data_IF_938309800144
#
_entry.id   IF_938309800144
#
_cell.length_a   1.000
_cell.length_b   1.000
_cell.length_c   1.000
_cell.angle_alpha   90.00
_cell.angle_beta   90.00
_cell.angle_gamma   90.00
#
_symmetry.space_group_name_H-M   'P 1'
#
loop_
_entity.id
_entity.type
_entity.pdbx_description
1 polymer ?
#
# COMPACT_ATOMS: atom_id res chain seq x y z
N UNK A 1 -19.85 -5.45 -11.24
CA UNK A 1 -18.92 -5.67 -10.84
C UNK A 1 -19.33 -6.46 -9.44
N UNK A 2 -19.34 -7.12 -9.19
CA UNK A 2 -19.55 -7.51 -7.61
C UNK A 2 -18.48 -7.12 -6.19
N UNK A 3 -18.98 -6.15 -6.01
CA UNK A 3 -18.35 -5.24 -4.32
C UNK A 3 -18.19 -6.37 -3.67
N UNK A 4 -17.03 -6.48 -2.75
CA UNK A 4 -16.87 -7.96 -2.09
C UNK A 4 -17.17 -7.52 -0.53
N UNK A 5 -18.55 -7.68 -0.25
CA UNK A 5 -18.97 -7.52 0.86
C UNK A 5 -18.33 -8.02 2.07
N UNK A 6 -17.51 -8.97 1.81
CA UNK A 6 -16.47 -9.71 3.27
C UNK A 6 -16.12 -8.62 4.18
N UNK A 7 -16.77 -8.78 5.40
CA UNK A 7 -16.03 -8.37 6.74
C UNK A 7 -14.71 -8.63 7.07
N UNK A 8 -14.18 -7.99 7.52
CA UNK A 8 -12.34 -8.10 8.29
C UNK A 8 -12.39 -9.96 8.94
N UNK A 9 -13.99 -10.10 9.43
CA UNK A 9 -13.75 -11.24 10.13
C UNK A 9 -13.96 -12.32 9.22
N UNK A 10 -14.75 -12.12 8.18
CA UNK A 10 -14.88 -13.34 7.01
C UNK A 10 -14.09 -13.62 6.62
N UNK A 11 -12.61 -12.53 6.22
CA UNK A 11 -11.21 -12.54 5.95
C UNK A 11 -10.77 -13.29 6.90
N UNK A 12 -10.57 -12.81 8.17
CA UNK A 12 -9.80 -13.42 9.44
C UNK A 12 -10.03 -15.23 9.58
N UNK A 13 -11.08 -15.45 9.09
CA UNK A 13 -11.88 -16.87 9.49
C UNK A 13 -11.79 -17.41 8.28
N UNK A 14 -11.49 -17.16 6.68
CA UNK A 14 -10.82 -17.38 5.59
C UNK A 14 -9.31 -17.76 5.24
N UNK A 15 -8.78 -17.13 6.00
CA UNK A 15 -7.38 -17.10 6.17
C UNK A 15 -6.85 -18.18 6.95
N UNK A 16 -7.77 -18.32 8.27
CA UNK A 16 -7.45 -19.31 9.16
C UNK A 16 -7.43 -20.91 8.85
N UNK A 17 -9.14 -20.16 8.10
CA UNK A 17 -8.82 -22.03 6.92
C UNK A 17 -8.19 -22.23 5.97
N UNK A 18 -7.43 -21.55 5.33
CA UNK A 18 -6.52 -21.80 4.44
C UNK A 18 -4.99 -22.28 5.51
N UNK A 19 -4.72 -21.43 6.90
CA UNK A 19 -3.75 -21.92 7.07
C UNK A 19 -3.93 -23.48 8.10
N UNK A 20 -4.92 -24.17 8.09
CA UNK A 20 -5.09 -25.83 8.52
C UNK A 20 -5.76 -26.51 7.35
N UNK A 21 -5.69 -26.11 5.88
CA UNK A 21 -5.67 -26.94 4.64
C UNK A 21 -5.00 -27.65 4.36
N UNK A 22 -4.84 -28.92 3.91
CA UNK A 22 -3.66 -29.44 3.41
C UNK A 22 -3.39 -29.69 2.34
N UNK A 23 -2.64 -28.56 1.98
CA UNK A 23 -2.54 -27.89 0.51
C UNK A 23 -3.15 -28.03 -0.74
N UNK A 24 -4.10 -29.40 -0.93
CA UNK A 24 -4.72 -30.03 -2.00
C UNK A 24 -5.78 -29.29 -2.58
N UNK A 25 -5.94 -28.44 -1.48
CA UNK A 25 -7.17 -27.67 -1.81
C UNK A 25 -6.55 -25.98 -1.88
N UNK A 26 -5.38 -25.63 -1.89
CA UNK A 26 -4.45 -24.24 -2.19
C UNK A 26 -4.29 -24.82 -3.39
N UNK A 27 -4.99 -24.17 -4.25
CA UNK A 27 -4.13 -24.04 -5.65
C UNK A 27 -3.82 -22.85 -5.98
N UNK A 28 -2.35 -22.73 -5.78
CA UNK A 28 -1.39 -21.23 -6.16
C UNK A 28 -1.69 -21.21 -7.60
N UNK A 29 -2.24 -20.29 -7.97
CA UNK A 29 -2.10 -20.01 -9.29
C UNK A 29 -1.29 -18.73 -9.45
N UNK A 30 -0.09 -19.21 -9.19
CA UNK A 30 1.56 -18.68 -9.60
C UNK A 30 0.95 -17.18 -10.59
N UNK A 31 0.52 -17.59 -11.75
CA UNK A 31 0.33 -16.09 -12.78
C UNK A 31 -1.12 -14.81 -12.03
N UNK A 32 -1.68 -15.50 -11.14
CA UNK A 32 -2.31 -14.55 -10.35
C UNK A 32 -2.21 -14.13 -9.40
N UNK A 33 -1.13 -14.65 -8.21
CA UNK A 33 -0.10 -14.12 -7.22
C UNK A 33 1.07 -12.81 -7.91
N UNK A 34 2.19 -13.45 -9.09
CA UNK A 34 2.28 -12.51 -9.72
C UNK A 34 1.81 -11.22 -10.48
N UNK A 35 0.63 -11.54 -10.64
CA UNK A 35 -0.40 -9.76 -11.37
C UNK A 35 -0.48 -9.39 -10.52
N UNK A 36 -1.20 -9.77 -9.06
CA UNK A 36 -1.59 -8.86 -7.87
C UNK A 36 0.00 -8.36 -7.56
N UNK A 37 1.06 -8.80 -7.15
CA UNK A 37 2.27 -8.09 -6.51
C UNK A 37 2.59 -6.86 -7.54
N UNK A 38 2.31 -7.62 -8.98
CA UNK A 38 2.90 -6.49 -10.41
C UNK A 38 1.73 -5.08 -9.89
N UNK A 39 0.52 -5.13 -9.53
CA UNK A 39 -0.44 -4.45 -9.11
C UNK A 39 -0.18 -3.51 -8.44
N UNK A 40 0.31 -4.29 -7.01
CA UNK A 40 1.21 -3.58 -5.64
C UNK A 40 1.89 -2.72 -5.98
N UNK A 41 3.18 -3.32 -6.65
CA UNK A 41 3.99 -2.81 -7.04
C UNK A 41 4.16 -1.53 -7.91
N UNK A 42 3.11 -1.36 -9.29
CA UNK A 42 2.93 -0.14 -9.55
C UNK A 42 2.11 0.70 -9.21
N UNK A 43 1.27 0.37 -8.07
CA UNK A 43 0.46 1.50 -7.37
C UNK A 43 1.89 2.05 -5.89
N UNK A 44 2.43 1.52 -5.58
CA UNK A 44 3.28 1.96 -5.27
C UNK A 44 4.80 3.08 -5.90
N UNK A 45 5.03 2.61 -6.85
CA UNK A 45 5.72 3.48 -7.69
C UNK A 45 4.58 4.95 -8.35
N UNK A 46 3.79 4.80 -8.41
CA UNK A 46 2.92 5.57 -8.75
C UNK A 46 2.94 6.85 -7.22
N UNK A 47 2.89 6.17 -5.95
CA UNK A 47 2.79 6.58 -4.86
C UNK A 47 3.96 7.83 -4.37
N UNK A 48 4.79 6.83 -4.96
CA UNK A 48 6.35 7.39 -5.32
C UNK A 48 6.36 8.87 -5.74
N UNK A 49 6.15 8.38 -7.10
CA UNK A 49 6.02 9.87 -7.96
C UNK A 49 5.38 10.99 -7.07
N UNK A 50 4.24 10.70 -6.56
CA UNK A 50 3.03 11.87 -5.64
C UNK A 50 3.93 12.42 -5.31
N UNK A 51 4.77 11.12 -3.83
CA UNK A 51 5.53 11.79 -2.73
C UNK A 51 6.72 12.84 -3.48
N UNK A 52 7.68 12.51 -4.15
CA UNK A 52 8.36 13.20 -4.74
C UNK A 52 8.03 14.40 -5.48
N UNK A 53 6.97 14.57 -5.76
CA UNK A 53 6.14 15.92 -6.47
C UNK A 53 6.04 16.76 -4.89
N UNK A 54 5.45 15.79 -3.98
CA UNK A 54 5.22 16.23 -2.83
C UNK A 54 6.00 17.41 -1.94
N UNK A 55 7.13 16.53 -1.92
CA UNK A 55 8.53 16.87 -1.03
C UNK A 55 9.44 18.10 -2.26
N UNK A 56 8.96 18.16 -3.53
CA UNK A 56 9.69 19.16 -4.10
C UNK A 56 8.76 20.76 -3.78
N UNK A 57 7.27 20.13 -3.78
CA UNK A 57 6.68 21.45 -3.46
C UNK A 57 6.74 22.27 -2.13
N UNK A 58 6.59 20.99 -1.10
CA UNK A 58 6.96 21.49 0.32
C UNK A 58 8.52 22.34 0.35
N UNK A 59 9.80 21.87 -0.16
CA UNK A 59 10.69 22.84 -0.37
C UNK A 59 10.40 24.10 -0.91
N UNK A 60 9.78 24.24 -2.10
CA UNK A 60 9.45 25.23 -2.78
C UNK A 60 8.50 26.38 -2.21
N UNK A 61 7.53 25.58 -1.31
CA UNK A 61 7.18 26.53 -0.27
C UNK A 61 7.55 27.40 1.00
N UNK A 62 8.62 26.21 1.40
CA UNK A 62 9.26 27.03 2.85
C UNK A 62 10.42 28.35 2.02
N UNK A 63 10.37 28.20 1.29
CA UNK A 63 11.06 29.31 0.48
C UNK A 63 10.42 30.39 -0.66
N UNK A 64 9.23 30.17 -0.25
CA UNK A 64 8.57 31.30 -0.87
C UNK A 64 8.59 32.49 -0.40
N UNK A 65 8.89 34.08 -0.83
CA UNK A 65 8.02 34.91 -0.76
C UNK A 65 6.40 35.48 -1.14
N UNK A 66 5.43 35.49 -0.37
CA UNK A 66 4.27 35.62 -0.54
C UNK A 66 4.10 36.94 -0.04
N UNK A 67 5.44 37.95 0.60
CA UNK A 67 5.17 39.23 0.86
C UNK A 67 4.55 38.75 2.08
N UNK A 68 3.81 40.30 2.54
CA UNK A 68 3.24 40.68 4.16
C UNK A 68 1.81 40.68 4.38
N UNK A 69 0.99 40.33 3.10
CA UNK A 69 -0.60 40.44 3.36
C UNK A 69 -1.02 39.02 4.20
N UNK A 70 -1.76 39.58 5.41
CA UNK A 70 -2.13 38.28 6.21
C UNK A 70 -2.62 37.35 5.28
N UNK A 71 -3.61 37.54 4.33
CA UNK A 71 -4.22 36.24 3.41
C UNK A 71 -3.10 35.30 3.05
N UNK A 72 -1.94 36.30 2.23
CA UNK A 72 -1.49 35.21 1.50
C UNK A 72 -0.03 34.51 2.40
N UNK A 73 0.09 34.91 3.42
CA UNK A 73 0.95 34.38 4.25
C UNK A 73 0.39 33.21 5.50
N UNK A 74 -1.08 33.44 5.23
CA UNK A 74 -2.04 32.34 6.18
C UNK A 74 -2.12 31.16 4.97
N UNK A 75 -2.61 31.44 3.98
CA UNK A 75 -2.21 30.44 2.76
C UNK A 75 -1.45 29.57 2.68
N UNK A 76 -0.21 30.44 2.27
CA UNK A 76 0.80 29.73 2.47
C UNK A 76 1.11 28.62 3.49
N UNK A 77 0.44 28.69 5.07
CA UNK A 77 0.62 28.13 6.14
C UNK A 77 -0.15 26.97 6.02
N UNK A 78 -1.52 26.86 5.56
CA UNK A 78 -2.48 25.74 5.79
C UNK A 78 -2.04 25.43 4.14
N UNK A 79 -1.27 25.53 3.08
CA UNK A 79 -0.52 24.75 2.02
C UNK A 79 0.49 24.13 2.88
N UNK A 80 1.85 25.16 3.48
CA UNK A 80 2.47 24.16 4.34
C UNK A 80 1.45 22.21 5.04
N UNK A 81 1.07 22.97 5.97
CA UNK A 81 0.29 21.96 6.50
C UNK A 81 -0.54 20.69 5.70
N UNK A 82 -1.50 21.22 4.50
CA UNK A 82 -1.73 19.82 3.81
C UNK A 82 -1.00 19.22 3.34
N UNK A 83 0.37 19.91 2.88
CA UNK A 83 1.58 18.84 1.93
C UNK A 83 1.78 18.11 2.91
N UNK A 84 1.99 18.85 3.94
CA UNK A 84 2.85 17.64 5.37
C UNK A 84 1.68 16.25 5.97
N UNK A 85 0.52 16.37 5.77
CA UNK A 85 -0.51 15.68 5.48
C UNK A 85 -0.46 14.82 4.75
N UNK A 86 -0.71 14.99 3.30
CA UNK A 86 -0.35 14.48 1.96
C UNK A 86 0.82 13.43 2.14
N UNK A 87 2.15 13.98 2.24
CA UNK A 87 3.32 13.25 2.88
C UNK A 87 3.49 12.12 3.54
N UNK A 88 2.64 12.46 4.88
CA UNK A 88 2.53 11.54 5.94
C UNK A 88 1.36 10.16 5.16
N UNK A 89 0.33 10.52 5.14
CA UNK A 89 -0.76 9.45 3.92
C UNK A 89 -0.12 9.21 3.41
N UNK A 90 0.73 9.17 1.74
CA UNK A 90 1.12 8.54 0.66
C UNK A 90 2.26 7.30 1.62
N UNK A 91 3.49 7.99 2.87
CA UNK A 91 4.31 7.32 3.56
C UNK A 91 3.80 6.46 4.08
N UNK A 92 2.20 6.40 5.19
CA UNK A 92 1.79 5.32 5.52
C UNK A 92 1.06 4.62 4.30
N UNK A 93 0.45 5.10 3.98
CA UNK A 93 0.08 3.78 2.71
C UNK A 93 1.40 3.32 1.57
N UNK A 94 2.21 3.79 1.27
CA UNK A 94 3.52 3.29 0.88
C UNK A 94 3.81 1.43 2.14
N UNK A 95 4.16 2.03 3.13
CA UNK A 95 4.52 1.33 4.28
C UNK A 95 3.47 -0.42 4.49
N UNK A 96 1.73 0.28 4.07
CA UNK A 96 0.72 -0.45 3.83
C UNK A 96 1.34 -1.93 2.79
N UNK A 97 1.40 -1.27 1.75
CA UNK A 97 2.48 -1.71 0.52
C UNK A 97 3.10 -3.29 0.59
N UNK A 98 4.42 -2.42 1.32
CA UNK A 98 5.14 -3.10 1.40
C UNK A 98 4.90 -4.00 2.34
N UNK A 99 4.19 -4.14 3.15
CA UNK A 99 3.39 -5.19 4.49
C UNK A 99 2.48 -6.07 3.70
N UNK A 100 1.75 -5.38 2.76
CA UNK A 100 0.90 -6.68 1.60
C UNK A 100 1.72 -7.29 1.14
N UNK A 101 2.62 -7.19 0.27
CA UNK A 101 3.72 -7.46 -0.49
C UNK A 101 4.27 -8.84 0.12
N UNK A 102 5.30 -8.16 1.54
CA UNK A 102 5.35 -9.24 2.07
C UNK A 102 4.47 -10.56 2.73
N UNK A 103 3.78 -9.92 2.98
CA UNK A 103 2.43 -11.13 3.72
C UNK A 103 2.27 -11.99 2.15
N UNK A 104 1.65 -10.99 1.29
CA UNK A 104 1.61 -12.50 -0.01
C UNK A 104 2.79 -12.88 -0.47
N UNK A 105 3.76 -12.57 -0.35
CA UNK A 105 5.09 -13.48 -0.51
C UNK A 105 5.64 -14.65 0.71
N UNK A 106 4.93 -14.24 1.64
CA UNK A 106 5.03 -15.48 3.07
C UNK A 106 3.80 -16.63 2.46
N UNK A 107 2.81 -16.02 1.97
CA UNK A 107 1.47 -16.86 1.79
C UNK A 107 1.73 -17.84 0.70
N UNK A 108 2.37 -16.95 -0.40
CA UNK A 108 3.04 -17.96 -1.43
C UNK A 108 4.05 -18.68 -1.12
N UNK A 109 4.65 -18.91 -0.52
CA UNK A 109 6.20 -19.43 0.07
C UNK A 109 5.41 -20.52 1.07
N UNK A 110 4.69 -20.29 1.50
CA UNK A 110 3.91 -21.39 2.61
C UNK A 110 3.04 -22.46 2.10
N UNK A 111 2.28 -21.96 1.14
CA UNK A 111 1.69 -22.52 0.27
C UNK A 111 2.92 -23.52 -0.79
N UNK A 112 3.54 -23.03 -1.63
CA UNK A 112 4.34 -24.10 -1.88
C UNK A 112 5.31 -24.77 -0.86
N UNK A 113 5.16 -24.87 0.26
CA UNK A 113 6.08 -25.78 1.14
C UNK A 113 4.88 -26.51 1.36
N UNK A 114 3.61 -26.30 1.60
CA UNK A 114 3.15 -27.55 1.76
C UNK A 114 2.54 -28.18 0.71
N UNK A 115 2.84 -27.55 -0.28
CA UNK A 115 2.41 -28.31 -1.82
C UNK A 115 3.80 -29.67 -1.78
N UNK A 116 4.92 -29.47 -1.42
CA UNK A 116 6.03 -30.31 -1.53
C UNK A 116 6.01 -31.91 -0.97
N UNK A 117 6.24 -32.85 -1.61
CA UNK A 117 5.75 -34.31 -1.12
C UNK A 117 6.66 -34.26 -0.01
N UNK A 118 6.19 -34.43 1.15
CA UNK A 118 7.20 -34.96 2.55
C UNK A 118 7.71 -35.91 2.17
N UNK A 119 9.10 -36.25 2.00
CA UNK A 119 9.97 -37.48 2.01
C UNK A 119 10.00 -37.96 3.44
#
# INVERSE_FOLDING_TARGET
MSTDDRTLADLTAQMNGWKSGTGTELLLEDTHAAAFLDRVQAAKADLQQQLTGANGLQAWLSGADVGTYVSATTTRQHLEEDIAEFIEAVSNYIHYLDALTQTAAAACQSIRNADQPHS
#
